data_IF_295615209869
#
_entry.id   IF_295615209869
#
_cell.length_a   1.000
_cell.length_b   1.000
_cell.length_c   1.000
_cell.angle_alpha   90.00
_cell.angle_beta   90.00
_cell.angle_gamma   90.00
#
_symmetry.space_group_name_H-M   'P 1'
#
loop_
_entity.id
_entity.type
_entity.pdbx_description
1 polymer ?
#
# COMPACT_ATOMS: atom_id res chain seq x y z
N UNK A 1 -0.05 -22.13 9.28
CA UNK A 1 -0.49 -21.09 8.80
C UNK A 1 0.07 -20.04 8.49
N UNK A 2 0.31 -19.58 6.78
CA UNK A 2 1.70 -19.15 6.62
C UNK A 2 1.24 -17.56 6.99
N UNK A 3 2.62 -17.72 7.81
CA UNK A 3 1.88 -16.19 8.22
C UNK A 3 2.49 -14.97 7.27
N UNK A 4 2.79 -15.18 5.94
CA UNK A 4 3.33 -14.60 4.33
C UNK A 4 1.99 -14.25 4.48
N UNK A 5 0.76 -14.66 4.73
CA UNK A 5 -0.86 -13.88 4.51
C UNK A 5 -1.17 -12.77 4.98
N UNK A 6 -1.01 -12.80 6.63
CA UNK A 6 -1.10 -11.73 7.50
C UNK A 6 0.02 -10.98 7.01
N UNK A 7 1.08 -11.09 6.62
CA UNK A 7 2.44 -9.36 6.34
C UNK A 7 1.87 -8.61 5.03
N UNK A 8 1.30 -9.80 3.68
CA UNK A 8 0.53 -9.17 2.78
C UNK A 8 -0.98 -8.24 3.13
N UNK A 9 -1.55 -8.84 3.85
CA UNK A 9 -2.52 -7.68 4.73
C UNK A 9 -1.89 -6.10 5.52
N UNK A 10 -0.64 -6.22 5.88
CA UNK A 10 -0.40 -4.98 6.48
C UNK A 10 0.30 -4.36 5.44
N UNK A 11 1.08 -5.26 4.55
CA UNK A 11 1.76 -4.73 3.03
C UNK A 11 0.76 -3.80 2.66
N UNK A 12 -0.26 -4.18 2.22
CA UNK A 12 -1.91 -3.43 1.85
C UNK A 12 -2.06 -2.29 2.71
N UNK A 13 -2.07 -2.22 3.27
CA UNK A 13 -2.41 -1.44 4.91
C UNK A 13 -1.57 -0.29 4.76
N UNK A 14 -0.08 -0.62 4.26
CA UNK A 14 1.09 0.14 4.55
C UNK A 14 1.19 1.18 3.25
N UNK A 15 0.65 0.58 2.14
CA UNK A 15 0.84 0.97 0.64
C UNK A 15 -0.26 1.62 -0.11
N UNK A 16 -1.15 0.98 0.94
CA UNK A 16 -2.46 2.67 0.13
C UNK A 16 -2.15 3.46 1.38
N UNK A 17 -1.72 3.75 2.29
CA UNK A 17 -2.03 4.54 3.09
C UNK A 17 -0.84 5.65 2.68
N UNK A 18 0.23 5.01 2.09
CA UNK A 18 1.25 5.90 1.73
C UNK A 18 0.80 6.81 0.25
N UNK A 19 -0.09 5.91 -0.51
CA UNK A 19 -0.64 6.38 -1.76
C UNK A 19 -1.51 7.09 -1.63
N UNK A 20 -2.15 7.48 -0.77
CA UNK A 20 -3.33 8.14 -0.12
C UNK A 20 -2.35 9.65 -0.03
N UNK A 21 -1.62 9.21 1.51
CA UNK A 21 -0.47 10.52 1.43
C UNK A 21 -0.05 11.21 0.34
N UNK A 22 0.53 9.91 -0.39
CA UNK A 22 1.45 10.86 -2.28
C UNK A 22 0.04 11.78 -2.19
N UNK A 23 -1.33 11.47 -2.78
CA UNK A 23 -2.00 12.13 -3.53
C UNK A 23 -2.09 13.47 -2.96
N UNK A 24 -2.20 13.59 -1.45
CA UNK A 24 -2.31 14.41 -0.65
C UNK A 24 -0.96 15.79 -0.99
N UNK A 25 0.11 15.04 -0.95
CA UNK A 25 1.09 16.12 -0.93
C UNK A 25 1.21 16.79 -2.28
N UNK A 26 0.94 15.72 -3.35
CA UNK A 26 0.85 16.30 -4.97
C UNK A 26 -0.46 17.35 -4.96
N UNK A 27 -1.86 17.08 -4.33
CA UNK A 27 -2.72 18.03 -4.48
C UNK A 27 -2.49 19.42 -3.15
N UNK A 28 -1.17 19.40 -2.31
CA UNK A 28 -1.23 20.68 -1.57
C UNK A 28 0.35 20.92 -2.60
N UNK A 29 0.81 20.53 -3.72
CA UNK A 29 2.02 21.31 -4.63
C UNK A 29 3.49 20.72 -3.42
N UNK A 30 3.42 19.97 -2.81
CA UNK A 30 4.58 19.81 -1.72
C UNK A 30 5.35 18.13 -2.72
N UNK A 31 6.70 19.37 -2.94
CA UNK A 31 7.02 18.58 -3.79
C UNK A 31 8.02 17.80 -3.69
N UNK A 32 8.68 17.77 -2.70
CA UNK A 32 9.47 16.86 -2.32
C UNK A 32 9.50 15.95 -1.72
N UNK A 33 8.57 15.64 -0.51
CA UNK A 33 7.53 14.80 -0.37
C UNK A 33 6.76 13.67 -0.93
N UNK A 34 5.82 14.60 -2.21
CA UNK A 34 5.22 13.67 -3.03
C UNK A 34 6.19 12.71 -3.52
N UNK A 35 7.42 13.44 -4.18
CA UNK A 35 8.94 12.60 -4.68
C UNK A 35 8.80 11.11 -4.19
N UNK A 36 9.38 11.76 -2.55
CA UNK A 36 10.00 10.54 -1.97
C UNK A 36 8.59 9.22 -1.69
N UNK A 37 7.53 9.63 -1.21
CA UNK A 37 6.43 8.84 -1.28
C UNK A 37 6.41 8.10 -2.42
N UNK A 38 5.81 8.84 -3.74
CA UNK A 38 6.03 8.09 -5.20
C UNK A 38 6.99 6.87 -5.37
N UNK A 39 8.40 7.25 -5.13
CA UNK A 39 9.17 5.65 -4.47
C UNK A 39 9.32 4.98 -3.64
N UNK A 40 8.89 5.53 -2.69
CA UNK A 40 8.61 4.38 -1.76
C UNK A 40 7.31 3.71 -1.98
N UNK A 41 5.71 4.01 -2.41
CA UNK A 41 5.10 3.26 -3.22
C UNK A 41 5.51 2.54 -4.21
N UNK A 42 6.12 2.61 -5.76
CA UNK A 42 6.38 2.25 -6.46
C UNK A 42 7.40 1.01 -6.74
N UNK A 43 8.52 1.42 -5.23
CA UNK A 43 9.00 0.20 -4.82
C UNK A 43 8.04 -1.26 -4.01
N UNK A 44 6.99 -0.47 -3.28
CA UNK A 44 6.19 -1.60 -2.54
C UNK A 44 5.49 -2.00 -3.61
N UNK A 45 4.69 -1.72 -4.42
CA UNK A 45 4.29 -1.80 -6.10
C UNK A 45 4.39 -3.06 -6.37
N UNK A 46 6.27 -2.67 -6.99
CA UNK A 46 6.98 -3.85 -7.52
C UNK A 46 7.08 -5.06 -6.52
N UNK A 47 7.70 -4.87 -5.33
CA UNK A 47 7.75 -6.00 -4.52
C UNK A 47 6.51 -6.91 -4.60
N UNK A 48 5.47 -6.01 -4.35
CA UNK A 48 4.51 -7.23 -3.85
C UNK A 48 4.24 -7.65 -4.90
N UNK A 49 4.00 -7.17 -6.37
CA UNK A 49 3.89 -7.80 -7.75
C UNK A 49 5.14 -9.02 -7.86
N UNK A 50 5.84 -8.94 -7.40
CA UNK A 50 7.21 -9.83 -7.55
C UNK A 50 6.95 -10.85 -6.75
N UNK A 51 6.49 -10.72 -5.50
CA UNK A 51 6.13 -11.63 -4.32
C UNK A 51 4.52 -12.44 -4.85
N UNK A 52 4.10 -12.17 -5.10
CA UNK A 52 2.64 -13.08 -5.76
C UNK A 52 3.14 -13.28 -6.84
N UNK A 53 3.72 -13.15 -8.12
CA UNK A 53 4.07 -14.16 -9.51
C UNK A 53 4.48 -14.74 -9.05
N UNK A 54 6.21 -14.57 -8.26
CA UNK A 54 7.00 -15.93 -7.66
C UNK A 54 6.93 -16.69 -6.84
N UNK A 55 5.39 -16.83 -6.33
CA UNK A 55 5.29 -18.02 -5.27
C UNK A 55 3.83 -18.34 -6.08
N UNK A 56 4.07 -18.93 -7.06
CA UNK A 56 2.98 -19.60 -8.42
C UNK A 56 2.51 -21.24 -8.40
N UNK A 57 2.05 -20.86 -6.72
CA UNK A 57 1.05 -22.26 -6.24
C UNK A 57 -0.47 -21.31 -6.41
N UNK A 58 -1.20 -21.41 -7.26
CA UNK A 58 -2.14 -20.87 -7.49
C UNK A 58 -3.69 -20.51 -6.56
N UNK A 59 -3.33 -21.27 -6.15
CA UNK A 59 -4.56 -21.12 -4.95
C UNK A 59 -4.24 -20.29 -3.40
N UNK A 60 -2.56 -20.41 -3.29
CA UNK A 60 -2.22 -19.52 -2.30
C UNK A 60 -2.26 -18.12 -2.67
N UNK A 61 -1.82 -17.80 -4.05
CA UNK A 61 -2.07 -16.73 -4.60
C UNK A 61 -3.29 -15.70 -5.08
N UNK A 62 -3.91 -16.66 -4.97
CA UNK A 62 -5.86 -15.83 -4.95
C UNK A 62 -5.78 -15.24 -3.49
N UNK A 63 -5.42 -16.36 -2.16
CA UNK A 63 -6.15 -16.04 -1.19
C UNK A 63 -5.14 -14.57 -0.45
N UNK A 64 -3.65 -14.44 -1.05
CA UNK A 64 -2.92 -13.98 -1.01
C UNK A 64 -3.31 -12.54 -1.45
N UNK A 65 -3.96 -12.18 -2.64
CA UNK A 65 -4.32 -11.36 -3.35
C UNK A 65 -5.70 -10.81 -2.64
N UNK A 66 -6.49 -11.28 -2.52
CA UNK A 66 -7.82 -10.70 -1.72
C UNK A 66 -7.19 -10.55 -0.22
N UNK A 67 -6.19 -10.97 0.53
CA UNK A 67 -5.77 -10.69 1.87
C UNK A 67 -4.99 -9.10 1.84
N UNK A 68 -4.56 -8.97 0.44
CA UNK A 68 -3.67 -8.23 0.32
C UNK A 68 -4.61 -6.99 0.04
N UNK A 69 -5.58 -6.93 -0.84
CA UNK A 69 -6.62 -6.10 -1.61
C UNK A 69 -7.04 -5.31 0.13
N UNK A 70 -7.83 -6.54 0.75
CA UNK A 70 -8.67 -5.92 2.29
C UNK A 70 -7.64 -4.85 2.96
N UNK A 71 -6.44 -5.75 2.82
CA UNK A 71 -5.59 -4.27 3.69
C UNK A 71 -5.41 -3.40 2.81
N UNK A 72 -5.05 -2.89 1.46
CA UNK A 72 -5.08 -1.93 0.94
C UNK A 72 -7.02 -0.96 0.91
N UNK A 73 -7.47 -1.45 1.40
CA UNK A 73 -8.92 -0.90 1.51
C UNK A 73 -8.56 -0.54 3.26
N UNK A 74 -8.27 -1.08 4.01
CA UNK A 74 -8.25 -0.50 5.64
C UNK A 74 -7.38 0.71 5.54
N UNK A 75 -6.12 0.41 4.57
CA UNK A 75 -4.90 1.54 4.47
C UNK A 75 -5.54 2.87 3.93
N UNK A 76 -6.27 3.04 2.80
CA UNK A 76 -7.15 3.56 2.70
C UNK A 76 -7.99 4.65 3.33
N UNK A 77 -8.79 3.61 4.34
CA UNK A 77 -10.29 4.15 5.58
C UNK A 77 -9.10 4.85 6.07
N UNK A 78 -8.28 4.23 6.97
CA UNK A 78 -7.26 4.87 7.80
C UNK A 78 -6.23 6.25 7.40
N UNK A 79 -6.00 6.30 6.28
CA UNK A 79 -5.61 7.70 5.55
C UNK A 79 -5.94 8.68 5.23
N UNK A 80 -7.14 8.11 4.99
CA UNK A 80 -8.44 9.33 4.71
C UNK A 80 -8.76 9.87 6.27
N UNK A 81 -8.94 9.22 7.55
CA UNK A 81 -9.29 9.48 8.67
C UNK A 81 -7.92 10.26 9.14
N UNK A 82 -6.51 9.73 8.89
CA UNK A 82 -5.56 10.85 9.68
C UNK A 82 -5.45 11.89 9.04
N UNK A 83 -5.20 13.12 9.60
CA UNK A 83 -5.11 14.36 9.10
C UNK A 83 -3.67 14.80 8.81
N UNK A 84 -3.16 14.03 8.52
CA UNK A 84 -1.23 14.23 8.53
C UNK A 84 -1.63 14.81 7.35
N UNK A 85 -0.57 16.24 7.30
CA UNK A 85 -0.54 17.20 6.08
C UNK A 85 -1.86 17.70 6.18
N UNK A 86 -2.96 17.85 6.60
CA UNK A 86 -4.21 18.71 6.59
C UNK A 86 -4.25 20.06 7.47
N UNK A 87 -2.77 21.04 7.96
CA UNK A 87 -2.25 21.66 8.53
C UNK A 87 -2.99 23.09 7.30
N UNK A 88 -3.68 23.96 7.18
CA UNK A 88 -3.86 25.25 5.93
C UNK A 88 -2.43 25.99 6.48
#
# INVERSE_FOLDING_TARGET
MDYYIILYFFVGILQDFLVTLNWRYIAKHKIAPAMLLSFLVTITTMLVIYNILSRLDSQRSIIAIVIYASGVAVGTFLAMKFKVGMED
#
